data_IF_528719881694
#
_entry.id   IF_528719881694
#
_cell.length_a   1.000
_cell.length_b   1.000
_cell.length_c   1.000
_cell.angle_alpha   90.00
_cell.angle_beta   90.00
_cell.angle_gamma   90.00
#
_symmetry.space_group_name_H-M   'P 1'
#
loop_
_entity.id
_entity.type
_entity.pdbx_description
1 polymer ?
#
# COMPACT_ATOMS: atom_id res chain seq x y z
N UNK A 1 -6.56 -12.08 18.04
CA UNK A 1 -6.61 -11.80 17.72
C UNK A 1 -6.52 -11.39 16.77
N UNK A 2 -6.51 -11.28 16.69
CA UNK A 2 -6.56 -11.21 15.91
C UNK A 2 -6.52 -11.03 14.75
N UNK A 3 -6.32 -10.30 14.45
CA UNK A 3 -6.65 -10.52 12.98
C UNK A 3 -5.07 -9.46 12.82
N UNK A 4 -4.41 -9.22 12.45
CA UNK A 4 -3.65 -8.38 12.66
C UNK A 4 -3.35 -7.94 10.42
N UNK A 5 -3.72 -9.14 10.32
CA UNK A 5 -3.50 -8.48 8.46
C UNK A 5 -4.70 -7.61 8.10
N UNK A 6 -5.45 -7.48 8.78
CA UNK A 6 -6.60 -7.00 8.53
C UNK A 6 -6.46 -4.98 9.22
N UNK A 7 -5.46 -4.38 8.48
CA UNK A 7 -5.31 -2.88 9.23
C UNK A 7 -5.73 -2.16 8.37
N UNK A 8 -6.55 -1.31 9.04
CA UNK A 8 -7.46 -0.21 8.29
C UNK A 8 -5.84 0.77 8.02
N UNK A 9 -6.22 1.04 6.63
CA UNK A 9 -5.55 2.38 6.14
C UNK A 9 -5.33 3.57 7.38
N UNK A 10 -6.78 3.86 7.66
CA UNK A 10 -7.23 4.65 8.40
C UNK A 10 -6.47 4.83 9.83
N UNK A 11 -5.96 3.39 10.41
CA UNK A 11 -5.40 3.51 11.58
C UNK A 11 -4.04 3.83 11.40
N UNK A 12 -3.92 3.88 10.59
CA UNK A 12 -2.18 4.24 10.27
C UNK A 12 -1.99 6.20 10.23
N UNK A 13 -0.67 6.03 10.56
CA UNK A 13 -0.80 7.54 10.83
C UNK A 13 0.10 7.77 9.54
N UNK A 14 0.29 9.62 8.90
CA UNK A 14 0.13 9.61 7.56
C UNK A 14 2.17 9.45 6.92
N UNK A 15 2.54 9.43 8.41
CA UNK A 15 4.03 8.54 8.04
C UNK A 15 3.77 7.63 7.48
N UNK A 16 3.56 6.33 8.64
CA UNK A 16 3.49 5.01 8.07
C UNK A 16 2.78 4.96 6.79
N UNK A 17 1.50 5.39 6.45
CA UNK A 17 1.11 5.09 5.11
C UNK A 17 1.84 5.52 3.99
N UNK A 18 3.06 6.40 4.61
CA UNK A 18 3.82 6.53 3.36
C UNK A 18 4.95 5.93 3.32
N UNK A 19 5.71 5.49 4.18
CA UNK A 19 6.41 3.86 4.13
C UNK A 19 5.86 2.98 3.96
N UNK A 20 4.93 2.66 3.95
CA UNK A 20 3.95 1.63 3.21
C UNK A 20 3.95 1.76 1.56
N UNK A 21 3.55 3.02 1.16
CA UNK A 21 3.36 3.45 -0.51
C UNK A 21 4.98 2.69 -1.23
N UNK A 22 5.50 3.13 -0.10
CA UNK A 22 7.50 2.78 -0.89
C UNK A 22 7.34 1.84 -0.74
N UNK A 23 7.24 1.10 0.30
CA UNK A 23 7.63 -0.38 0.43
C UNK A 23 7.30 -1.50 -0.44
N UNK A 24 5.19 -0.65 -0.52
CA UNK A 24 4.84 -1.53 -1.68
C UNK A 24 5.12 -1.21 -3.06
N UNK A 25 5.73 -0.12 -3.74
CA UNK A 25 5.92 0.04 -4.93
C UNK A 25 7.44 -0.36 -5.10
N UNK A 26 8.68 -0.57 -4.22
CA UNK A 26 9.48 -1.36 -4.19
C UNK A 26 8.99 -2.90 -4.90
N UNK A 27 8.24 -3.58 -3.75
CA UNK A 27 7.52 -4.79 -4.15
C UNK A 27 7.24 -4.93 -5.61
N UNK A 28 6.56 -3.63 -6.15
CA UNK A 28 6.03 -4.03 -7.47
C UNK A 28 6.73 -4.17 -8.42
N UNK A 29 8.05 -3.17 -7.93
CA UNK A 29 9.42 -3.27 -9.10
C UNK A 29 10.01 -4.93 -9.20
N UNK A 30 10.01 -5.00 -8.29
CA UNK A 30 10.42 -6.58 -7.75
C UNK A 30 9.36 -7.64 -8.42
N UNK A 31 8.53 -7.23 -8.27
CA UNK A 31 7.61 -8.58 -9.15
C UNK A 31 7.65 -8.26 -10.52
N UNK A 32 7.49 -7.01 -11.03
CA UNK A 32 7.84 -6.50 -12.71
C UNK A 32 9.16 -7.49 -12.97
N UNK A 33 10.35 -6.85 -12.40
CA UNK A 33 11.03 -7.45 -12.43
C UNK A 33 11.28 -9.62 -13.20
N UNK A 34 10.37 -9.57 -11.94
CA UNK A 34 10.28 -11.27 -11.76
C UNK A 34 9.25 -11.76 -12.87
N UNK A 35 8.76 -10.74 -13.63
CA UNK A 35 7.75 -11.13 -14.32
C UNK A 35 6.33 -11.72 -13.63
N UNK A 36 6.28 -11.34 -12.27
CA UNK A 36 4.92 -11.73 -11.95
C UNK A 36 3.72 -10.87 -11.96
N UNK A 37 2.89 -11.08 -12.80
CA UNK A 37 1.66 -9.95 -12.86
C UNK A 37 0.86 -10.03 -11.76
N UNK A 38 0.44 -10.65 -12.13
CA UNK A 38 -0.78 -11.26 -10.32
C UNK A 38 -0.50 -10.47 -9.51
N UNK A 39 0.66 -10.59 -8.85
CA UNK A 39 1.72 -10.33 -7.48
C UNK A 39 1.41 -8.91 -7.69
N UNK A 40 1.94 -8.41 -8.66
CA UNK A 40 2.24 -7.19 -9.03
C UNK A 40 0.77 -6.35 -9.10
N UNK A 41 0.06 -6.55 -10.03
CA UNK A 41 -1.29 -6.22 -9.92
C UNK A 41 -1.77 -6.02 -8.51
N UNK A 42 -1.71 -6.85 -7.15
CA UNK A 42 -2.35 -7.23 -6.11
C UNK A 42 -1.88 -5.77 -5.46
N UNK A 43 -0.43 -5.87 -5.57
CA UNK A 43 0.46 -4.71 -4.92
C UNK A 43 0.15 -3.01 -4.75
N UNK A 44 -0.24 -3.20 -7.10
CA UNK A 44 -0.60 -1.52 -7.16
C UNK A 44 -2.17 -1.19 -6.79
N UNK A 45 -2.85 -2.58 -6.04
CA UNK A 45 -4.34 -2.48 -5.56
C UNK A 45 -4.10 -1.83 -4.27
N UNK A 46 -3.40 -2.06 -3.26
CA UNK A 46 -2.90 -2.01 -2.35
C UNK A 46 -2.16 -0.59 -2.34
N UNK A 47 -1.08 -0.20 -3.41
CA UNK A 47 -0.59 1.41 -3.56
C UNK A 47 -1.57 2.44 -3.87
N UNK A 48 -2.85 1.72 -4.04
CA UNK A 48 -3.63 2.88 -4.42
C UNK A 48 -4.82 3.16 -3.55
N UNK A 49 -5.07 1.87 -2.59
CA UNK A 49 -5.33 2.57 -1.44
C UNK A 49 -5.21 3.25 -0.67
N UNK A 50 -3.52 3.11 -0.24
CA UNK A 50 -3.01 3.79 0.78
C UNK A 50 -2.56 5.34 0.50
N UNK A 51 -2.30 5.44 -1.29
CA UNK A 51 -2.48 6.96 -1.55
C UNK A 51 -3.63 7.62 -1.36
N UNK A 52 -4.95 7.00 -1.67
CA UNK A 52 -6.16 7.18 -1.56
C UNK A 52 -6.43 7.60 0.27
N UNK A 53 -6.02 7.29 0.88
CA UNK A 53 -6.16 7.19 2.46
C UNK A 53 -5.23 8.38 2.63
N UNK A 54 -3.98 8.90 1.83
CA UNK A 54 -3.16 9.83 2.04
C UNK A 54 -4.02 11.00 1.71
N UNK A 55 -4.76 10.67 0.15
CA UNK A 55 -4.69 12.54 -0.51
C UNK A 55 -6.23 12.64 0.69
N UNK A 56 -6.72 11.84 0.99
CA UNK A 56 -8.29 11.86 1.53
C UNK A 56 -8.14 12.77 3.08
N UNK A 57 -6.99 12.78 3.73
CA UNK A 57 -6.35 13.46 4.98
C UNK A 57 -5.59 14.86 4.26
N UNK A 58 -5.21 14.56 3.54
CA UNK A 58 -4.27 15.92 3.08
C UNK A 58 -5.66 16.96 2.72
N UNK A 59 -6.42 16.71 1.75
CA UNK A 59 -7.69 17.23 1.72
C UNK A 59 -8.94 17.40 2.30
N UNK A 60 -8.79 17.77 3.30
CA UNK A 60 -9.57 18.29 4.47
C UNK A 60 -10.52 19.31 4.10
#
# INVERSE_FOLDING_TARGET
MKDSHHRNYSDLSLDDLEQLVQELETMSIKALKERKKTLRASILRSVRKAIKEIEKRLKK
#
